data_IF_585029478701
#
_entry.id   IF_585029478701
#
_cell.length_a   1.000
_cell.length_b   1.000
_cell.length_c   1.000
_cell.angle_alpha   90.00
_cell.angle_beta   90.00
_cell.angle_gamma   90.00
#
_symmetry.space_group_name_H-M   'P 1'
#
loop_
_entity.id
_entity.type
_entity.pdbx_description
1 polymer ?
#
# COMPACT_ATOMS: atom_id res chain seq x y z
N UNK A 1 -18.84 -12.25 3.64
CA UNK A 1 -19.32 -13.23 3.90
C UNK A 1 -17.72 -14.09 3.76
N UNK A 2 -17.56 -15.02 4.72
CA UNK A 2 -16.48 -16.04 4.45
C UNK A 2 -16.73 -17.61 4.18
N UNK A 3 -16.21 -18.07 3.07
CA UNK A 3 -16.66 -19.56 3.38
C UNK A 3 -14.85 -20.35 3.40
N UNK A 4 -15.67 -21.67 3.37
CA UNK A 4 -14.23 -22.95 3.66
C UNK A 4 -14.69 -24.05 2.01
N UNK A 5 -13.69 -24.40 1.75
CA UNK A 5 -13.25 -25.51 0.69
C UNK A 5 -13.05 -26.43 1.48
N UNK A 6 -14.40 -27.55 0.99
CA UNK A 6 -14.37 -28.78 1.43
C UNK A 6 -13.46 -30.36 0.67
N UNK A 7 -12.99 -30.90 1.15
CA UNK A 7 -12.62 -32.06 0.19
C UNK A 7 -13.04 -33.02 -1.08
N UNK A 8 -14.50 -32.47 -1.31
CA UNK A 8 -14.98 -32.50 -2.74
C UNK A 8 -15.16 -31.19 -3.29
N UNK A 9 -14.15 -29.98 -3.51
CA UNK A 9 -14.43 -28.91 -3.96
C UNK A 9 -15.35 -27.76 -3.67
N UNK A 10 -16.21 -28.31 -2.91
CA UNK A 10 -17.15 -27.22 -2.47
C UNK A 10 -17.15 -26.21 -1.70
N UNK A 11 -17.50 -24.86 -1.99
CA UNK A 11 -17.47 -23.76 -0.74
C UNK A 11 -18.92 -23.74 0.05
N UNK A 12 -18.36 -23.67 1.59
CA UNK A 12 -19.37 -23.73 2.16
C UNK A 12 -19.11 -22.80 3.54
N UNK A 13 -20.07 -21.72 3.51
CA UNK A 13 -20.64 -21.08 4.07
C UNK A 13 -19.91 -21.18 5.90
N UNK A 14 -18.97 -20.22 6.12
CA UNK A 14 -17.88 -19.90 7.22
C UNK A 14 -18.76 -18.88 8.18
N UNK A 15 -18.77 -17.67 7.27
CA UNK A 15 -19.40 -16.31 8.58
C UNK A 15 -20.22 -15.51 7.70
N UNK A 16 -20.88 -15.79 8.11
CA UNK A 16 -22.41 -14.86 7.52
C UNK A 16 -21.94 -13.51 7.43
N UNK A 17 -22.89 -12.46 6.45
CA UNK A 17 -22.55 -11.34 6.00
C UNK A 17 -22.71 -10.85 7.72
N UNK A 18 -22.36 -9.49 8.55
CA UNK A 18 -23.07 -8.67 9.49
C UNK A 18 -22.63 -9.04 10.98
N UNK A 19 -21.75 -10.49 10.95
CA UNK A 19 -21.33 -11.01 12.11
C UNK A 19 -19.68 -10.78 11.98
N UNK A 20 -18.91 -10.93 12.96
CA UNK A 20 -17.29 -10.72 13.39
C UNK A 20 -16.46 -12.31 12.83
N UNK A 21 -15.56 -11.99 12.47
CA UNK A 21 -14.73 -13.34 12.50
C UNK A 21 -14.65 -13.94 13.86
N UNK A 22 -14.66 -13.38 15.33
CA UNK A 22 -13.99 -13.91 16.51
C UNK A 22 -15.50 -14.66 17.12
N UNK A 23 -16.72 -13.61 16.65
CA UNK A 23 -18.13 -14.35 16.91
C UNK A 23 -18.17 -15.42 16.34
N UNK A 24 -18.09 -15.93 15.18
CA UNK A 24 -18.23 -17.16 14.85
C UNK A 24 -17.25 -18.19 15.23
N UNK A 25 -15.82 -17.84 15.39
CA UNK A 25 -14.42 -18.36 15.78
C UNK A 25 -15.29 -19.03 17.13
N UNK A 26 -15.86 -18.71 17.95
CA UNK A 26 -16.47 -18.88 19.36
C UNK A 26 -17.68 -19.51 19.42
N UNK A 27 -18.30 -19.31 18.33
CA UNK A 27 -19.25 -20.66 18.20
C UNK A 27 -19.42 -21.64 16.93
N UNK A 28 -18.05 -21.82 16.18
CA UNK A 28 -17.65 -23.06 16.00
C UNK A 28 -16.72 -23.71 15.98
N UNK A 29 -16.66 -25.11 16.57
CA UNK A 29 -15.90 -26.04 16.78
C UNK A 29 -14.13 -25.91 16.32
N UNK A 30 -14.84 -25.74 15.02
CA UNK A 30 -13.54 -25.71 13.82
C UNK A 30 -13.65 -24.47 13.22
N UNK A 31 -11.96 -24.28 13.10
CA UNK A 31 -11.65 -23.27 12.81
C UNK A 31 -10.28 -23.37 11.17
N UNK A 32 -11.67 -22.90 9.86
CA UNK A 32 -10.60 -23.51 8.85
C UNK A 32 -9.09 -22.89 8.41
N UNK A 33 -7.87 -22.87 8.13
CA UNK A 33 -6.70 -23.14 7.67
C UNK A 33 -6.84 -21.79 6.95
N UNK A 34 -7.75 -22.13 5.60
CA UNK A 34 -8.06 -20.99 4.40
C UNK A 34 -9.64 -20.76 4.60
N UNK A 35 -9.60 -19.84 4.65
CA UNK A 35 -11.02 -19.24 4.36
C UNK A 35 -11.16 -18.21 2.72
N UNK A 36 -12.21 -18.13 2.27
CA UNK A 36 -12.20 -18.34 0.64
C UNK A 36 -13.58 -16.33 0.16
N UNK A 37 -13.63 -16.20 -0.20
CA UNK A 37 -14.19 -15.03 -0.42
C UNK A 37 -14.65 -14.87 -1.38
N UNK A 38 -15.72 -14.55 -2.30
CA UNK A 38 -16.50 -14.51 -3.50
C UNK A 38 -15.43 -12.60 -3.89
N UNK A 39 -15.44 -13.07 -5.38
CA UNK A 39 -14.57 -11.67 -5.95
C UNK A 39 -15.29 -10.55 -6.13
N UNK A 40 -16.44 -10.40 -5.98
CA UNK A 40 -17.11 -8.83 -5.79
C UNK A 40 -17.36 -8.61 -4.76
N UNK A 41 -17.46 -9.71 -3.48
CA UNK A 41 -16.89 -9.32 -2.02
C UNK A 41 -15.88 -8.66 -1.89
N UNK A 42 -15.02 -9.11 -2.34
CA UNK A 42 -13.62 -8.90 -2.07
C UNK A 42 -13.11 -7.48 -2.38
N UNK A 43 -14.08 -7.21 -3.93
CA UNK A 43 -13.73 -5.94 -4.39
C UNK A 43 -14.45 -4.67 -3.81
N UNK A 44 -15.66 -5.06 -3.10
CA UNK A 44 -16.41 -4.55 -1.58
C UNK A 44 -15.48 -4.15 -0.30
N UNK A 45 -15.06 -5.45 -0.01
CA UNK A 45 -14.61 -5.21 1.22
C UNK A 45 -13.56 -4.58 1.38
N UNK A 46 -12.52 -4.29 0.07
CA UNK A 46 -11.23 -3.34 0.38
C UNK A 46 -11.66 -2.33 -0.01
N UNK A 47 -12.59 -1.52 -0.27
CA UNK A 47 -12.95 0.02 -0.51
C UNK A 47 -13.54 0.26 1.43
N UNK A 48 -14.19 -0.97 1.98
CA UNK A 48 -14.43 -0.60 3.05
C UNK A 48 -13.04 -0.78 4.23
N UNK A 49 -12.16 -1.65 4.00
CA UNK A 49 -10.98 -1.45 4.54
C UNK A 49 -10.16 -0.76 4.68
N UNK A 50 -10.34 0.03 3.39
CA UNK A 50 -9.22 1.34 3.09
C UNK A 50 -9.92 2.55 4.03
N UNK A 51 -11.34 3.03 3.93
CA UNK A 51 -12.42 3.73 4.67
C UNK A 51 -11.72 3.70 5.88
N UNK A 52 -11.67 2.48 7.00
CA UNK A 52 -11.43 2.41 8.54
C UNK A 52 -10.25 2.51 8.59
N UNK A 53 -8.92 1.96 7.77
CA UNK A 53 -7.89 2.72 7.98
C UNK A 53 -7.26 4.00 7.71
N UNK A 54 -7.68 4.74 6.87
CA UNK A 54 -8.03 5.97 6.31
C UNK A 54 -8.80 6.62 7.92
N UNK A 55 -9.88 6.23 8.03
CA UNK A 55 -10.37 6.87 9.11
C UNK A 55 -9.54 6.81 10.98
N UNK A 56 -8.50 5.69 10.81
CA UNK A 56 -7.70 5.08 12.16
C UNK A 56 -6.82 6.49 11.53
N UNK A 57 -5.88 6.40 10.88
CA UNK A 57 -4.69 7.15 10.29
C UNK A 57 -5.61 8.63 10.46
N UNK A 58 -6.50 9.07 10.15
CA UNK A 58 -7.05 10.55 10.78
C UNK A 58 -6.90 10.89 11.83
N UNK A 59 -7.42 9.79 12.88
CA UNK A 59 -7.67 9.81 14.25
C UNK A 59 -5.90 9.49 15.27
N UNK A 60 -5.27 8.78 14.32
CA UNK A 60 -3.59 8.61 15.10
C UNK A 60 -3.29 9.81 14.91
N UNK A 61 -3.51 10.87 13.38
CA UNK A 61 -2.92 11.90 13.02
C UNK A 61 -2.76 13.03 13.83
N UNK A 62 -4.46 13.02 13.90
CA UNK A 62 -5.01 14.29 15.13
C UNK A 62 -4.62 14.08 16.65
N UNK A 63 -4.34 12.73 17.16
CA UNK A 63 -3.81 12.20 18.38
C UNK A 63 -2.41 12.85 18.56
N UNK A 64 -1.17 13.36 17.41
CA UNK A 64 -0.59 13.61 17.47
C UNK A 64 0.37 12.59 17.69
N UNK A 65 0.25 11.69 17.57
CA UNK A 65 1.36 10.70 17.71
C UNK A 65 1.70 9.57 16.30
N UNK A 66 3.14 10.15 16.26
CA UNK A 66 4.16 9.37 15.01
C UNK A 66 4.31 8.16 14.85
N UNK A 67 4.46 7.51 15.92
CA UNK A 67 4.50 6.01 16.42
C UNK A 67 3.41 5.54 15.49
N UNK A 68 1.97 5.95 15.88
CA UNK A 68 0.75 4.98 15.31
C UNK A 68 0.74 5.78 14.13
N UNK A 69 0.93 6.29 13.38
CA UNK A 69 0.80 7.42 12.15
C UNK A 69 1.64 6.28 11.39
N UNK A 70 3.09 5.95 11.87
CA UNK A 70 3.99 5.38 11.08
C UNK A 70 3.35 3.52 10.83
N UNK A 71 3.06 3.23 12.13
CA UNK A 71 2.27 1.63 11.98
C UNK A 71 1.28 1.80 11.43
N UNK A 72 0.35 2.31 11.25
CA UNK A 72 -1.25 2.69 10.59
C UNK A 72 -0.88 2.71 8.89
N UNK A 73 0.52 3.61 8.75
CA UNK A 73 0.93 3.42 7.10
C UNK A 73 1.18 2.75 6.74
N UNK A 74 2.48 1.93 7.14
CA UNK A 74 3.15 0.61 7.10
C UNK A 74 1.94 -0.44 6.55
N UNK A 75 1.01 -0.85 7.94
CA UNK A 75 -0.22 -1.39 7.63
C UNK A 75 -1.13 -1.62 6.17
N UNK A 76 -1.36 0.18 6.28
CA UNK A 76 -2.04 0.42 4.77
C UNK A 76 -1.23 -0.10 3.32
N UNK A 77 0.22 0.39 3.35
CA UNK A 77 0.75 0.20 1.87
C UNK A 77 1.23 -1.23 1.78
N UNK A 78 1.74 -1.79 3.76
CA UNK A 78 2.22 -3.50 3.03
C UNK A 78 0.38 -3.90 2.35
N UNK A 79 -0.74 -4.10 2.97
CA UNK A 79 -1.70 -4.19 2.39
C UNK A 79 -1.89 -4.42 0.91
N UNK A 80 -1.55 -2.64 0.44
CA UNK A 80 -1.80 -2.32 -0.70
C UNK A 80 -0.72 -3.15 -1.42
N UNK A 81 0.26 -3.31 -1.53
CA UNK A 81 1.58 -3.20 -2.20
C UNK A 81 1.28 -5.07 -2.41
N UNK A 82 0.51 -6.07 -1.43
CA UNK A 82 1.00 -7.31 -1.32
C UNK A 82 0.09 -7.73 -2.82
N UNK A 83 -1.23 -7.06 -2.26
CA UNK A 83 -2.36 -7.30 -4.04
C UNK A 83 -2.44 -5.59 -4.76
N UNK A 84 -1.98 -5.14 -5.05
CA UNK A 84 -2.10 -3.74 -5.60
C UNK A 84 -2.76 -4.37 -7.40
N UNK A 85 -4.25 -3.57 -6.98
CA UNK A 85 -5.40 -3.90 -7.89
C UNK A 85 -5.98 -2.46 -7.38
N UNK A 86 -6.47 -1.93 -8.77
CA UNK A 86 -7.15 -0.32 -8.84
C UNK A 86 -7.81 0.07 -7.47
N UNK A 87 -8.94 -0.59 -7.35
CA UNK A 87 -9.52 -0.27 -6.13
C UNK A 87 -8.11 -0.23 -4.87
N UNK A 88 -7.29 -1.10 -4.20
CA UNK A 88 -6.57 -1.40 -3.33
C UNK A 88 -5.29 0.09 -3.75
N UNK A 89 -5.29 1.04 -4.78
CA UNK A 89 -3.79 1.43 -5.21
C UNK A 89 -5.02 3.00 -5.22
N UNK A 90 -6.08 3.06 -5.55
CA UNK A 90 -7.17 4.30 -5.59
C UNK A 90 -7.40 4.94 -4.27
N UNK A 91 -7.45 3.29 -2.98
CA UNK A 91 -7.92 4.05 -1.61
C UNK A 91 -6.37 5.10 -1.12
N UNK A 92 -5.35 4.34 -1.64
CA UNK A 92 -3.98 5.17 -1.16
C UNK A 92 -3.82 6.54 -1.09
N UNK A 93 -4.36 7.22 -2.56
CA UNK A 93 -4.48 8.39 -2.61
C UNK A 93 -5.24 9.08 -1.39
N UNK A 94 -6.17 8.59 -0.94
CA UNK A 94 -6.85 9.19 -0.05
C UNK A 94 -6.07 9.25 1.13
N UNK A 95 -5.06 8.06 1.55
CA UNK A 95 -4.02 7.98 2.68
C UNK A 95 -3.35 9.05 2.42
N UNK A 96 -2.67 9.52 1.37
CA UNK A 96 -1.89 10.69 1.07
C UNK A 96 -2.64 12.29 1.01
N UNK A 97 -3.71 12.04 0.78
CA UNK A 97 -4.51 13.29 1.27
C UNK A 97 -4.78 13.54 2.61
N UNK A 98 -4.73 12.63 3.26
CA UNK A 98 -4.90 12.83 4.89
C UNK A 98 -3.57 13.18 5.48
N UNK A 99 -2.45 12.70 5.50
CA UNK A 99 -0.90 12.94 5.43
C UNK A 99 -0.93 14.55 5.35
N UNK A 100 -0.68 14.35 3.77
CA UNK A 100 -0.70 15.93 3.22
C UNK A 100 -1.60 17.10 4.27
N UNK A 101 -2.89 16.62 3.80
CA UNK A 101 -3.87 17.71 4.76
C UNK A 101 -3.75 18.30 5.69
N UNK A 102 -3.32 17.39 6.84
CA UNK A 102 -3.36 17.44 7.94
C UNK A 102 -1.92 17.11 9.00
N UNK A 103 -1.27 16.10 8.76
CA UNK A 103 0.06 15.87 9.18
C UNK A 103 1.23 16.85 8.43
N UNK A 104 1.55 17.72 7.24
CA UNK A 104 2.61 18.38 6.53
C UNK A 104 2.45 19.86 7.14
N UNK A 105 1.40 20.29 8.42
CA UNK A 105 1.59 21.53 8.54
C UNK A 105 2.38 21.66 9.64
N UNK A 106 3.30 20.14 10.29
CA UNK A 106 4.04 20.09 10.79
C UNK A 106 5.40 20.76 10.34
N UNK A 107 6.68 21.44 10.59
CA UNK A 107 8.11 20.92 10.44
C UNK A 107 8.73 19.88 10.10
N UNK A 108 8.28 19.01 10.55
CA UNK A 108 9.12 17.74 10.69
C UNK A 108 8.34 16.64 9.93
N UNK A 109 7.91 16.66 9.17
CA UNK A 109 7.38 15.76 8.05
C UNK A 109 8.05 14.64 7.90
N UNK A 110 9.41 15.19 8.00
CA UNK A 110 10.66 13.62 7.40
C UNK A 110 11.00 13.20 8.67
N UNK A 111 10.84 14.17 9.65
CA UNK A 111 11.14 13.02 11.43
C UNK A 111 9.66 12.16 11.46
N UNK A 112 9.27 13.14 10.97
CA UNK A 112 7.86 11.91 11.63
C UNK A 112 7.25 10.77 10.75
N UNK A 113 7.65 10.74 9.72
CA UNK A 113 7.86 9.63 8.58
C UNK A 113 8.82 8.88 8.62
N UNK A 114 9.48 9.43 8.52
CA UNK A 114 10.74 8.37 8.25
C UNK A 114 11.27 7.01 9.50
N UNK A 115 11.50 6.19 8.62
CA UNK A 115 11.41 4.57 9.28
C UNK A 115 12.86 4.41 8.71
N UNK A 116 13.69 4.19 9.73
CA UNK A 116 15.19 4.42 9.77
C UNK A 116 15.11 2.45 10.65
N UNK A 117 15.08 1.40 9.89
CA UNK A 117 15.30 0.03 10.15
C UNK A 117 16.04 -0.95 9.29
N UNK A 118 17.02 -1.55 10.07
CA UNK A 118 18.12 -2.37 9.72
C UNK A 118 17.73 -3.80 9.08
N UNK A 119 16.36 -4.21 9.73
CA UNK A 119 16.10 -5.69 9.85
C UNK A 119 14.97 -5.82 9.14
N UNK A 120 14.47 -4.69 8.77
CA UNK A 120 12.75 -5.00 8.34
C UNK A 120 12.83 -4.07 6.70
N UNK A 121 13.42 -3.93 5.73
CA UNK A 121 13.51 -3.07 4.83
C UNK A 121 12.74 -4.23 3.75
N UNK A 122 11.48 -3.53 4.03
CA UNK A 122 10.26 -4.16 2.79
C UNK A 122 10.38 -3.23 1.56
N UNK A 123 9.53 -3.59 0.40
CA UNK A 123 9.00 -2.17 -0.67
C UNK A 123 8.40 -1.07 0.43
N UNK A 124 6.90 -1.64 1.12
CA UNK A 124 6.52 -1.16 2.08
C UNK A 124 7.10 0.25 2.47
N UNK A 125 8.31 0.12 3.41
CA UNK A 125 8.79 0.83 3.98
C UNK A 125 10.06 1.54 3.16
N UNK A 126 10.47 1.37 1.70
CA UNK A 126 11.18 1.89 1.19
C UNK A 126 10.35 3.10 0.50
N UNK A 127 9.08 2.72 -0.21
CA UNK A 127 7.94 3.84 -0.49
C UNK A 127 7.60 4.49 0.37
N UNK A 128 7.07 4.48 1.90
CA UNK A 128 7.35 5.44 2.29
C UNK A 128 8.09 6.37 2.94
N UNK A 129 9.85 5.86 3.27
CA UNK A 129 10.55 6.58 3.52
C UNK A 129 11.19 7.53 2.31
N UNK A 130 10.94 7.17 0.80
CA UNK A 130 11.01 8.27 -0.12
C UNK A 130 9.43 9.02 -0.42
N UNK A 131 8.88 8.85 0.00
CA UNK A 131 7.79 9.84 0.10
C UNK A 131 7.55 10.66 1.18
N UNK A 132 8.43 10.29 2.25
CA UNK A 132 8.72 11.31 3.71
C UNK A 132 9.71 12.35 3.05
N UNK A 133 10.88 11.87 2.18
CA UNK A 133 11.70 12.52 1.59
C UNK A 133 11.22 13.72 0.84
N UNK A 134 10.30 13.03 -0.31
CA UNK A 134 9.87 13.52 -1.45
C UNK A 134 9.21 14.71 -0.09
N UNK A 135 8.05 14.63 0.14
CA UNK A 135 7.62 15.60 0.66
C UNK A 135 8.63 16.56 1.69
N UNK A 136 9.22 16.29 2.36
CA UNK A 136 10.27 16.87 3.28
C UNK A 136 10.54 17.88 2.41
N UNK A 137 11.21 17.68 0.69
CA UNK A 137 11.99 18.29 -0.13
C UNK A 137 10.46 19.47 -0.66
N UNK A 138 9.10 18.93 -1.07
CA UNK A 138 8.08 19.41 -1.63
C UNK A 138 7.53 20.93 -0.24
N UNK A 139 8.31 20.50 0.78
CA UNK A 139 7.59 21.33 1.89
C UNK A 139 8.90 22.49 2.25
N UNK A 140 10.33 22.13 1.56
CA UNK A 140 11.73 23.15 1.41
C UNK A 140 11.48 23.85 0.46
N UNK A 141 10.93 23.21 -0.56
CA UNK A 141 10.75 24.06 -1.89
C UNK A 141 9.57 24.46 -2.44
N UNK A 142 8.57 25.05 -0.85
CA UNK A 142 7.51 25.35 -0.77
C UNK A 142 6.42 25.03 -1.97
N UNK A 143 6.22 23.99 -2.36
CA UNK A 143 5.25 23.82 -2.90
C UNK A 143 3.69 23.74 -2.64
N UNK A 144 2.80 23.48 -3.62
CA UNK A 144 1.63 23.69 -2.83
C UNK A 144 0.54 22.32 -2.71
N UNK A 145 -0.30 22.90 -1.70
CA UNK A 145 -0.56 21.14 -1.25
C UNK A 145 -1.20 20.56 -2.45
N UNK A 146 -1.51 21.16 -3.35
CA UNK A 146 -2.03 20.12 -4.52
C UNK A 146 -0.63 19.04 -4.90
N UNK A 147 0.56 19.83 -4.95
CA UNK A 147 1.89 19.49 -5.87
C UNK A 147 1.86 18.13 -4.58
N UNK A 148 2.02 18.82 -3.49
CA UNK A 148 2.77 17.54 -2.58
C UNK A 148 1.67 16.62 -2.28
N UNK A 149 0.68 16.63 -2.77
CA UNK A 149 -0.32 15.21 -3.13
C UNK A 149 0.53 14.51 -4.17
N UNK A 150 0.61 15.28 -5.26
CA UNK A 150 0.84 14.24 -6.29
C UNK A 150 2.01 13.72 -6.24
N UNK A 151 3.07 14.84 -5.75
CA UNK A 151 4.65 14.05 -5.82
C UNK A 151 4.32 13.33 -3.93
N UNK A 152 3.40 13.50 -3.38
CA UNK A 152 3.63 12.18 -2.33
C UNK A 152 3.17 10.71 -3.01
N UNK A 153 1.89 11.22 -3.54
CA UNK A 153 1.08 9.98 -3.96
C UNK A 153 2.28 8.78 -5.34
N UNK A 154 3.03 9.68 -5.91
CA UNK A 154 4.26 9.36 -6.80
C UNK A 154 5.31 9.01 -6.43
N UNK A 155 5.60 9.47 -5.16
CA UNK A 155 6.79 8.86 -4.70
C UNK A 155 6.55 7.78 -3.24
N UNK A 156 5.36 7.06 -3.55
CA UNK A 156 5.07 6.29 -2.72
C UNK A 156 4.44 4.92 -3.51
N UNK A 157 4.10 4.95 -4.63
CA UNK A 157 3.93 4.24 -6.05
C UNK A 157 4.92 4.32 -6.98
N UNK A 158 5.96 4.60 -6.53
CA UNK A 158 6.70 4.75 -7.47
C UNK A 158 7.54 3.12 -8.15
N UNK A 159 7.71 2.30 -6.91
CA UNK A 159 8.41 0.99 -7.51
C UNK A 159 7.20 0.07 -7.53
N UNK A 160 5.55 -0.05 -7.36
CA UNK A 160 4.82 -0.82 -7.72
C UNK A 160 5.40 -2.20 -8.25
N UNK A 161 5.42 -1.71 -9.08
CA UNK A 161 5.82 -2.47 -10.47
C UNK A 161 6.71 -3.99 -9.70
N UNK A 162 7.77 -3.34 -8.61
CA UNK A 162 8.76 -4.70 -8.09
C UNK A 162 7.78 -5.72 -7.43
N UNK A 163 6.60 -5.73 -7.07
CA UNK A 163 5.46 -6.70 -6.34
C UNK A 163 5.35 -7.63 -7.75
N UNK A 164 5.97 -7.46 -8.92
CA UNK A 164 5.51 -8.37 -10.53
C UNK A 164 6.62 -8.98 -10.66
N UNK A 165 7.98 -8.73 -9.78
CA UNK A 165 9.03 -9.52 -9.93
C UNK A 165 9.30 -10.11 -8.84
N UNK A 166 9.87 -11.72 -9.16
CA UNK A 166 10.40 -12.48 -7.43
C UNK A 166 11.07 -11.74 -6.79
N UNK A 167 10.53 -12.05 -5.49
CA UNK A 167 11.56 -11.60 -4.13
C UNK A 167 13.06 -11.94 -4.43
N UNK A 168 12.78 -13.62 -4.52
CA UNK A 168 14.33 -14.18 -4.81
C UNK A 168 15.59 -13.17 -5.36
N UNK A 169 15.08 -12.96 -6.58
CA UNK A 169 15.31 -11.70 -7.65
C UNK A 169 15.89 -10.72 -6.90
N UNK A 170 15.01 -10.15 -6.47
CA UNK A 170 14.75 -8.71 -5.51
C UNK A 170 15.92 -8.91 -4.21
N UNK A 171 16.18 -9.86 -3.58
CA UNK A 171 16.96 -9.81 -2.10
C UNK A 171 18.05 -10.91 -2.93
N UNK A 172 18.52 -11.27 -4.03
CA UNK A 172 19.31 -11.94 -4.08
C UNK A 172 20.51 -11.35 -3.69
N UNK A 173 21.61 -11.95 -2.76
CA UNK A 173 22.77 -11.38 -1.98
C UNK A 173 23.96 -11.75 -2.68
N UNK A 174 23.71 -11.70 -4.00
CA UNK A 174 24.57 -12.14 -4.76
C UNK A 174 24.73 -10.92 -6.01
N UNK A 175 25.72 -10.69 -7.04
CA UNK A 175 25.52 -9.48 -8.47
C UNK A 175 24.42 -10.43 -9.32
N UNK A 176 23.36 -10.05 -9.44
CA UNK A 176 22.72 -10.10 -10.60
C UNK A 176 23.21 -10.50 -11.74
N UNK A 177 22.98 -11.38 -12.89
CA UNK A 177 23.23 -11.20 -14.27
C UNK A 177 22.70 -10.43 -14.76
N UNK A 178 23.25 -9.84 -16.39
CA UNK A 178 22.72 -9.02 -17.47
C UNK A 178 21.22 -8.96 -17.45
N UNK A 179 20.48 -10.70 -17.71
CA UNK A 179 19.04 -10.91 -17.89
C UNK A 179 18.42 -10.56 -16.31
N UNK A 180 18.73 -11.53 -15.30
CA UNK A 180 18.24 -10.63 -13.88
C UNK A 180 18.17 -9.49 -13.86
N UNK A 181 19.45 -8.41 -14.26
CA UNK A 181 18.66 -6.98 -14.09
C UNK A 181 18.01 -6.65 -15.03
N UNK A 182 18.13 -6.62 -15.88
CA UNK A 182 16.96 -6.25 -17.30
C UNK A 182 16.00 -6.90 -16.87
N UNK A 183 15.47 -8.10 -16.44
CA UNK A 183 14.24 -8.66 -15.55
C UNK A 183 13.45 -7.53 -14.45
N UNK A 184 14.82 -7.21 -13.31
CA UNK A 184 13.94 -6.10 -12.67
C UNK A 184 13.97 -4.55 -13.01
N UNK A 185 14.37 -4.34 -14.21
CA UNK A 185 14.37 -3.06 -14.98
C UNK A 185 12.98 -3.03 -15.46
N UNK A 186 12.25 -4.40 -15.90
CA UNK A 186 10.80 -4.38 -16.10
C UNK A 186 9.64 -3.74 -15.08
N UNK A 187 9.89 -3.79 -13.81
CA UNK A 187 9.09 -3.07 -12.64
C UNK A 187 8.77 -1.68 -13.29
N UNK A 188 9.55 -1.00 -13.73
CA UNK A 188 8.51 0.17 -14.61
C UNK A 188 7.95 -0.04 -14.94
N UNK A 189 7.90 -0.45 -16.45
CA UNK A 189 7.12 -0.64 -17.47
C UNK A 189 6.10 -1.37 -16.55
N UNK A 190 5.95 -2.06 -15.67
CA UNK A 190 4.57 -3.46 -15.11
C UNK A 190 4.27 -2.63 -14.61
N UNK A 191 5.16 -1.53 -13.34
CA UNK A 191 4.16 -0.13 -12.16
C UNK A 191 3.35 0.40 -13.35
N UNK A 192 3.92 1.04 -14.47
CA UNK A 192 2.97 1.79 -15.40
C UNK A 192 1.64 1.40 -15.37
N UNK A 193 1.94 -0.24 -16.13
CA UNK A 193 0.49 -0.62 -16.64
C UNK A 193 -0.14 -1.03 -15.38
N UNK A 194 -0.22 -1.31 -13.89
CA UNK A 194 -0.83 -1.30 -12.87
C UNK A 194 -1.67 -0.06 -12.78
N UNK A 195 -0.77 1.16 -12.58
CA UNK A 195 -0.98 2.41 -12.15
C UNK A 195 -1.78 3.11 -13.61
N UNK A 196 -1.95 2.48 -14.76
CA UNK A 196 -2.39 3.05 -15.63
C UNK A 196 -4.24 2.86 -15.99
N UNK A 197 -4.56 1.56 -14.34
CA UNK A 197 -5.72 1.04 -14.99
C UNK A 197 -6.69 2.00 -13.79
N UNK A 198 -5.87 2.71 -13.00
CA UNK A 198 -6.21 3.27 -11.85
C UNK A 198 -6.76 4.58 -11.69
N UNK A 199 -8.02 4.68 -11.57
CA UNK A 199 -8.76 6.46 -11.32
C UNK A 199 -7.91 7.40 -10.23
N UNK A 200 -6.45 7.81 -10.07
CA UNK A 200 -6.58 8.83 -9.46
C UNK A 200 -7.02 10.04 -9.30
N UNK A 201 -7.10 10.29 -9.83
CA UNK A 201 -8.07 11.97 -10.20
C UNK A 201 -6.95 12.90 -10.73
N UNK A 202 -5.32 12.09 -10.90
CA UNK A 202 -4.22 12.60 -11.21
C UNK A 202 -3.50 11.93 -12.66
N UNK A 203 -3.82 12.56 -13.68
CA UNK A 203 -3.50 12.15 -15.43
C UNK A 203 -1.94 11.55 -15.39
N UNK A 204 -0.93 11.93 -14.26
CA UNK A 204 0.59 11.66 -14.66
C UNK A 204 0.76 10.56 -13.72
N UNK A 205 0.10 9.70 -12.86
CA UNK A 205 0.74 9.04 -11.53
C UNK A 205 1.36 7.95 -12.53
N UNK A 206 0.26 7.62 -13.29
CA UNK A 206 1.38 6.53 -13.82
C UNK A 206 2.75 6.30 -14.41
N UNK A 207 2.61 7.62 -15.11
CA UNK A 207 4.33 8.01 -15.38
C UNK A 207 5.39 8.14 -14.84
N UNK A 208 5.18 8.12 -13.13
CA UNK A 208 5.82 8.15 -12.02
C UNK A 208 6.36 6.91 -11.97
N UNK A 209 6.07 5.53 -12.20
CA UNK A 209 6.35 4.50 -12.44
C UNK A 209 7.89 4.24 -13.54
N UNK A 210 7.75 5.00 -14.55
CA UNK A 210 8.51 4.99 -15.87
C UNK A 210 10.03 5.83 -15.06
N UNK A 211 10.08 6.74 -14.71
CA UNK A 211 10.43 8.07 -13.88
C UNK A 211 12.07 8.20 -13.36
N UNK A 212 12.15 6.91 -12.93
CA UNK A 212 13.05 6.58 -11.52
C UNK A 212 14.75 5.91 -12.12
N UNK A 213 14.32 4.96 -13.60
CA UNK A 213 15.45 4.28 -14.22
C UNK A 213 15.63 4.61 -15.58
N UNK A 214 15.99 6.29 -15.58
CA UNK A 214 16.11 6.33 -17.02
C UNK A 214 17.34 6.97 -17.47
N UNK A 215 18.09 7.00 -16.09
CA UNK A 215 19.63 7.52 -16.14
C UNK A 215 20.87 6.46 -16.25
#
# INVERSE_FOLDING_TARGET
PLYYQTQGNKFVLYKPPGQTIEEVRLKKERVPDKLFIKHEDKVRSIQVIQKVFNRQLSEDVRSNNPEKVKETLVNIVQETLAEPRSGSLEGVSETVNILVGEYTKETDVIRNLLIVSQQDYSTAIHSINVMALVLGYATFIDCSLHEKKILGLSALLHDVGKTKIDTSLLTAPRKLTDEEFNEIKQHTVRGYDILNKCNFGYKDIALTACSIMKN
#
